data_IF_872244126591
#
_entry.id   IF_872244126591
#
_cell.length_a   1.000
_cell.length_b   1.000
_cell.length_c   1.000
_cell.angle_alpha   90.00
_cell.angle_beta   90.00
_cell.angle_gamma   90.00
#
_symmetry.space_group_name_H-M   'P 1'
#
loop_
_entity.id
_entity.type
_entity.pdbx_description
1 polymer ?
#
# COMPACT_ATOMS: atom_id res chain seq x y z
N UNK A 1 12.93 2.43 0.52
CA UNK A 1 11.54 3.05 1.84
C UNK A 1 10.33 2.66 1.46
N UNK A 2 9.34 1.82 2.28
CA UNK A 2 8.04 1.48 2.43
C UNK A 2 7.21 2.13 3.10
N UNK A 3 6.93 2.61 4.05
CA UNK A 3 6.32 3.27 5.06
C UNK A 3 5.76 4.47 4.22
N UNK A 4 5.07 4.70 4.92
CA UNK A 4 4.50 6.57 4.57
C UNK A 4 5.17 7.63 4.94
N UNK A 5 5.79 8.72 4.75
CA UNK A 5 6.51 9.79 5.23
C UNK A 5 5.56 10.61 5.82
N UNK A 6 6.13 11.73 6.42
CA UNK A 6 5.24 13.03 6.56
C UNK A 6 4.18 13.74 5.70
N UNK A 7 3.43 14.38 6.06
CA UNK A 7 2.67 15.23 5.19
C UNK A 7 2.95 16.63 5.62
N UNK A 8 3.66 17.55 5.32
CA UNK A 8 4.18 19.15 5.31
C UNK A 8 3.12 19.81 4.60
N UNK A 9 2.65 21.06 5.29
CA UNK A 9 2.95 22.22 4.88
C UNK A 9 3.76 23.28 4.73
N UNK A 10 4.14 23.85 3.21
CA UNK A 10 5.36 24.88 2.96
C UNK A 10 4.94 26.36 3.35
N UNK A 11 5.79 26.86 2.96
CA UNK A 11 5.45 28.86 3.67
C UNK A 11 4.62 29.41 2.64
N UNK A 12 4.64 28.75 1.49
CA UNK A 12 3.58 29.52 -0.03
C UNK A 12 2.05 29.16 0.41
N UNK A 13 2.38 27.88 1.36
CA UNK A 13 0.80 27.56 1.69
C UNK A 13 0.04 25.92 0.99
N UNK A 14 1.24 25.86 0.48
CA UNK A 14 0.92 24.72 -0.33
C UNK A 14 0.98 23.36 0.63
N UNK A 15 0.11 22.04 0.15
CA UNK A 15 0.43 21.10 1.10
C UNK A 15 0.95 19.89 0.34
N UNK A 16 2.06 18.85 0.76
CA UNK A 16 2.82 17.98 -0.20
C UNK A 16 3.02 16.90 1.44
N UNK A 17 2.72 15.94 0.54
CA UNK A 17 3.59 14.45 1.20
C UNK A 17 4.69 14.10 0.62
N UNK A 18 5.70 13.58 1.57
CA UNK A 18 7.02 13.93 1.78
C UNK A 18 7.69 12.51 1.74
N UNK A 19 7.28 11.34 1.01
CA UNK A 19 8.09 9.62 1.05
C UNK A 19 9.25 9.49 0.78
N UNK A 20 9.76 10.64 -0.12
CA UNK A 20 11.36 10.46 -0.26
C UNK A 20 12.24 11.07 0.63
N UNK A 21 13.71 10.82 0.84
CA UNK A 21 14.50 11.48 1.50
C UNK A 21 15.09 12.15 0.49
N UNK A 22 15.47 12.49 -0.91
CA UNK A 22 15.84 13.58 -1.90
C UNK A 22 15.15 14.51 -1.29
N UNK A 23 14.02 14.43 -1.62
CA UNK A 23 12.59 15.54 -1.79
C UNK A 23 12.80 16.12 -0.12
N UNK A 24 12.81 15.28 0.60
CA UNK A 24 12.64 15.70 2.40
C UNK A 24 13.67 16.62 2.44
N UNK A 25 15.20 16.31 1.99
CA UNK A 25 16.59 17.39 2.08
C UNK A 25 15.89 18.73 1.29
N UNK A 26 15.32 18.63 -0.43
CA UNK A 26 15.35 19.79 -1.13
C UNK A 26 14.30 20.83 -0.32
N UNK A 27 13.02 20.20 0.79
CA UNK A 27 11.90 21.28 0.77
C UNK A 27 12.34 21.41 2.32
N UNK A 28 13.32 20.74 3.23
CA UNK A 28 13.08 21.18 4.17
C UNK A 28 12.70 22.56 5.08
N UNK A 29 13.65 23.58 4.15
CA UNK A 29 13.68 24.60 4.75
C UNK A 29 12.64 25.64 4.20
N UNK A 30 12.05 25.35 3.67
CA UNK A 30 10.94 25.72 3.17
C UNK A 30 9.32 25.57 4.02
N UNK A 31 9.41 24.35 4.92
CA UNK A 31 8.36 23.78 5.28
C UNK A 31 7.97 25.22 7.12
N UNK A 32 6.89 24.86 7.02
CA UNK A 32 6.16 25.74 7.71
C UNK A 32 5.69 24.84 8.80
N UNK A 33 4.80 23.86 8.36
CA UNK A 33 4.46 23.20 9.13
C UNK A 33 4.59 21.28 9.26
N UNK A 34 4.68 20.31 10.01
CA UNK A 34 4.59 18.75 9.99
C UNK A 34 2.99 18.60 10.12
N UNK A 35 2.20 18.78 9.19
CA UNK A 35 0.58 18.36 9.53
C UNK A 35 0.59 16.88 10.00
N UNK A 36 0.97 16.06 9.38
CA UNK A 36 1.24 14.39 10.03
C UNK A 36 2.80 13.81 9.71
N UNK A 37 3.06 12.94 10.97
CA UNK A 37 4.91 12.41 10.74
C UNK A 37 5.20 11.44 9.78
N UNK A 38 4.02 10.82 9.38
CA UNK A 38 4.24 9.21 8.79
C UNK A 38 3.90 8.48 9.40
N UNK A 39 4.26 7.31 9.50
CA UNK A 39 4.05 5.27 9.61
C UNK A 39 5.28 5.63 10.81
N UNK A 40 5.02 4.24 11.80
CA UNK A 40 5.74 4.23 12.46
C UNK A 40 5.05 2.55 12.10
N UNK A 41 6.51 1.49 11.98
CA UNK A 41 6.09 0.02 12.01
C UNK A 41 6.38 0.10 13.64
N UNK A 42 5.16 -0.57 14.14
CA UNK A 42 5.36 -1.74 15.27
C UNK A 42 5.09 -3.13 15.23
N UNK A 43 6.36 -3.73 15.96
CA UNK A 43 6.22 -4.94 15.86
C UNK A 43 4.92 -5.87 16.48
N UNK A 44 3.91 -6.61 16.30
CA UNK A 44 3.03 -7.24 17.23
C UNK A 44 3.46 -7.93 18.25
N UNK A 45 5.16 -8.32 18.37
CA UNK A 45 5.79 -9.05 19.62
C UNK A 45 6.06 -7.83 20.53
N UNK A 46 5.87 -6.61 19.82
CA UNK A 46 5.99 -5.61 20.86
C UNK A 46 4.47 -5.18 22.06
N UNK A 47 3.64 -5.82 21.45
CA UNK A 47 2.17 -5.64 21.91
C UNK A 47 1.90 -6.92 23.16
N UNK A 48 2.83 -8.24 22.94
CA UNK A 48 2.43 -9.31 23.20
C UNK A 48 3.31 -9.05 24.53
N UNK A 49 4.92 -9.19 24.44
CA UNK A 49 5.39 -8.96 25.19
C UNK A 49 4.90 -8.12 26.22
N UNK A 50 4.41 -6.75 25.82
CA UNK A 50 4.12 -5.33 26.89
C UNK A 50 2.81 -5.96 27.35
N UNK A 51 2.00 -6.96 27.14
CA UNK A 51 0.65 -6.76 27.57
C UNK A 51 -0.25 -5.34 27.15
N UNK A 52 0.24 -5.45 25.98
CA UNK A 52 -0.24 -4.15 25.82
C UNK A 52 -1.60 -4.30 24.98
N UNK A 53 -2.98 -3.90 25.13
CA UNK A 53 -4.25 -3.57 24.12
C UNK A 53 -3.41 -3.64 22.45
N UNK A 54 -4.16 -4.46 21.79
CA UNK A 54 -4.20 -4.27 20.07
C UNK A 54 -5.00 -3.45 19.87
N UNK A 55 -4.59 -2.06 19.59
CA UNK A 55 -5.46 -1.12 18.67
C UNK A 55 -6.07 -1.69 17.68
N UNK A 56 -6.66 -0.53 16.97
CA UNK A 56 -7.84 -0.82 15.51
C UNK A 56 -6.45 -0.87 14.35
N UNK A 57 -6.45 -1.50 13.68
CA UNK A 57 -5.06 -1.12 13.05
C UNK A 57 -5.78 -0.03 11.57
N UNK A 58 -4.58 0.45 11.72
CA UNK A 58 -4.58 1.44 10.29
C UNK A 58 -5.40 0.89 9.01
N UNK A 59 -5.88 1.30 8.15
CA UNK A 59 -6.01 0.36 6.59
C UNK A 59 -4.74 0.94 5.88
N UNK A 60 -4.16 0.16 5.59
CA UNK A 60 -2.98 -0.42 4.80
C UNK A 60 -2.78 -1.29 3.46
N UNK A 61 -1.61 -1.16 3.18
CA UNK A 61 -1.53 -1.83 1.40
C UNK A 61 -1.61 -3.61 1.96
N UNK A 62 -0.95 -3.95 3.39
CA UNK A 62 -0.97 -5.16 3.46
C UNK A 62 -2.66 -6.10 3.68
N UNK A 63 -3.29 -5.04 4.22
CA UNK A 63 -5.11 -5.40 4.61
C UNK A 63 -5.36 -5.38 3.13
N UNK A 64 -5.04 -4.57 1.99
CA UNK A 64 -6.17 -3.92 1.06
C UNK A 64 -5.69 -4.94 0.19
N UNK A 65 -4.54 -5.62 0.12
CA UNK A 65 -4.05 -6.76 -0.60
C UNK A 65 -4.77 -8.45 -0.09
N UNK A 66 -4.77 -8.25 0.97
CA UNK A 66 -5.55 -9.53 1.57
C UNK A 66 -7.06 -9.64 1.18
N UNK A 67 -7.86 -8.86 1.11
CA UNK A 67 -9.19 -8.42 0.71
C UNK A 67 -9.34 -8.43 -0.64
N UNK A 68 -8.31 -7.79 -1.24
CA UNK A 68 -8.35 -8.01 -2.99
C UNK A 68 -8.51 -9.68 -3.55
N UNK A 69 -6.98 -10.08 -2.86
CA UNK A 69 -7.04 -11.93 -3.21
C UNK A 69 -8.44 -12.54 -2.46
N UNK A 70 -8.51 -11.73 -1.58
CA UNK A 70 -10.03 -12.94 -0.92
C UNK A 70 -11.19 -12.53 -2.20
N UNK A 71 -11.35 -11.01 -2.75
CA UNK A 71 -12.18 -10.79 -3.60
C UNK A 71 -12.73 -11.70 -4.89
N UNK A 72 -11.44 -11.96 -5.03
CA UNK A 72 -10.83 -12.21 -6.76
C UNK A 72 -11.11 -14.46 -5.69
N UNK A 73 -10.83 -14.79 -5.18
CA UNK A 73 -10.98 -15.77 -4.91
C UNK A 73 -12.83 -16.35 -4.84
N UNK A 74 -13.29 -15.16 -4.27
CA UNK A 74 -15.08 -15.41 -3.82
C UNK A 74 -15.49 -15.45 -5.02
N UNK A 75 -14.67 -14.56 -5.94
CA UNK A 75 -15.98 -14.07 -7.31
C UNK A 75 -15.11 -15.10 -8.44
N UNK A 76 -14.46 -15.09 -8.53
CA UNK A 76 -13.44 -15.85 -9.76
C UNK A 76 -13.36 -17.09 -9.57
N UNK A 77 -13.30 -17.43 -7.96
CA UNK A 77 -12.44 -18.91 -8.32
C UNK A 77 -10.78 -19.35 -8.24
N UNK A 78 -10.65 -17.93 -8.47
CA UNK A 78 -9.24 -17.82 -8.26
C UNK A 78 -7.96 -17.55 -7.18
N UNK A 79 -7.40 -18.54 -7.30
CA UNK A 79 -6.66 -18.70 -5.71
C UNK A 79 -5.33 -17.79 -5.93
N UNK A 80 -4.99 -16.60 -5.56
CA UNK A 80 -4.24 -15.96 -5.63
C UNK A 80 -3.35 -15.88 -4.02
N UNK A 81 -1.99 -15.43 -3.73
CA UNK A 81 -1.21 -15.31 -2.71
C UNK A 81 -0.47 -13.65 -2.51
N UNK A 82 -0.82 -13.13 -1.95
CA UNK A 82 -0.01 -12.17 -1.94
C UNK A 82 1.55 -12.37 -1.20
N UNK A 83 2.40 -11.07 -1.60
CA UNK A 83 4.03 -11.19 -1.01
C UNK A 83 4.34 -12.78 -1.62
N UNK A 84 4.07 -13.03 -2.66
CA UNK A 84 4.53 -14.65 -3.18
C UNK A 84 4.66 -14.41 -4.71
N UNK A 85 5.36 -15.24 -5.38
CA UNK A 85 5.37 -15.53 -6.65
C UNK A 85 4.03 -16.64 -6.85
N UNK A 86 3.04 -16.30 -7.88
CA UNK A 86 2.43 -16.69 -8.43
C UNK A 86 1.89 -17.38 -9.24
N UNK A 87 1.48 -18.61 -10.07
CA UNK A 87 1.18 -19.42 -10.97
C UNK A 87 1.01 -18.51 -12.23
N UNK A 88 1.46 -18.23 -13.50
CA UNK A 88 1.11 -17.39 -14.51
C UNK A 88 0.07 -18.22 -14.55
N UNK A 89 -0.58 -19.41 -15.13
CA UNK A 89 -1.81 -19.33 -15.88
C UNK A 89 -2.86 -18.50 -14.58
N UNK A 90 -2.77 -18.48 -13.19
CA UNK A 90 -3.71 -18.14 -12.64
C UNK A 90 -3.44 -16.39 -12.47
N UNK A 91 -2.62 -16.33 -12.60
CA UNK A 91 -2.27 -14.58 -12.49
C UNK A 91 -2.50 -14.14 -14.39
N UNK A 92 -2.84 -14.68 -15.32
CA UNK A 92 -3.35 -14.14 -16.65
C UNK A 92 -4.73 -13.68 -16.47
N UNK A 93 -5.50 -14.90 -15.75
CA UNK A 93 -6.78 -15.52 -15.82
C UNK A 93 -7.59 -14.57 -14.83
N UNK A 94 -6.80 -14.06 -13.56
CA UNK A 94 -7.15 -12.73 -13.07
C UNK A 94 -6.90 -11.46 -14.03
N UNK A 95 -5.98 -11.38 -14.38
CA UNK A 95 -5.83 -10.10 -15.06
C UNK A 95 -6.38 -9.49 -16.18
N UNK A 96 -6.93 -11.07 -16.58
CA UNK A 96 -8.39 -10.70 -18.06
C UNK A 96 -9.52 -10.63 -17.39
N UNK A 97 -10.14 -11.06 -16.13
CA UNK A 97 -11.21 -10.26 -15.54
C UNK A 97 -11.15 -9.12 -14.99
N UNK A 98 -9.83 -8.48 -14.50
CA UNK A 98 -9.51 -7.41 -14.14
C UNK A 98 -9.75 -6.32 -15.06
N UNK A 99 -9.41 -6.70 -16.40
CA UNK A 99 -8.53 -5.94 -17.11
C UNK A 99 -7.64 -4.89 -16.83
N UNK A 100 -6.45 -5.99 -16.52
CA UNK A 100 -5.29 -5.84 -15.75
C UNK A 100 -4.22 -6.42 -17.21
N UNK A 101 -2.82 -5.84 -16.96
CA UNK A 101 -1.91 -6.11 -17.45
C UNK A 101 -1.27 -7.13 -16.26
N UNK A 102 -1.38 -8.55 -16.95
CA UNK A 102 -0.77 -9.81 -16.06
C UNK A 102 0.78 -9.29 -15.53
N UNK A 103 1.82 -8.80 -16.30
CA UNK A 103 3.08 -8.31 -15.65
C UNK A 103 2.62 -7.33 -14.01
N UNK A 104 1.59 -6.42 -14.01
CA UNK A 104 1.68 -5.73 -13.11
C UNK A 104 0.80 -6.25 -12.34
N UNK A 105 -0.07 -7.31 -12.53
CA UNK A 105 -0.78 -7.99 -11.10
C UNK A 105 0.01 -8.77 -10.39
N UNK A 106 1.15 -9.35 -11.51
CA UNK A 106 2.25 -10.65 -10.89
C UNK A 106 2.99 -9.12 -9.85
N UNK A 107 3.74 -8.18 -10.51
CA UNK A 107 4.02 -7.24 -9.36
C UNK A 107 3.55 -6.98 -8.54
N UNK A 108 2.59 -6.64 -7.82
CA UNK A 108 1.64 -5.74 -7.14
C UNK A 108 1.56 -6.99 -6.53
N UNK A 109 0.87 -8.37 -6.87
CA UNK A 109 0.82 -9.82 -5.67
C UNK A 109 1.79 -10.06 -4.55
N UNK A 110 3.53 -9.77 -5.63
CA UNK A 110 4.73 -9.92 -5.03
C UNK A 110 5.13 -8.63 -3.86
N UNK A 111 4.91 -7.63 -4.46
CA UNK A 111 5.17 -6.29 -3.24
C UNK A 111 4.54 -5.34 -3.48
N UNK A 112 3.50 -5.56 -2.53
CA UNK A 112 2.08 -4.31 -2.79
C UNK A 112 2.32 -3.27 -1.92
N UNK A 113 3.41 -3.08 -1.14
CA UNK A 113 3.59 -1.90 -0.91
C UNK A 113 4.25 -1.08 -1.60
N UNK A 114 5.11 -1.46 -2.54
CA UNK A 114 5.74 -0.65 -3.68
C UNK A 114 5.13 -0.22 -4.58
N UNK A 115 4.58 -1.39 -5.15
CA UNK A 115 3.47 -1.45 -6.67
C UNK A 115 2.15 -0.84 -6.45
N UNK A 116 1.90 -0.27 -6.43
CA UNK A 116 0.58 0.52 -6.15
C UNK A 116 -0.02 0.83 -7.45
N UNK A 117 -1.48 0.48 -7.41
CA UNK A 117 -2.53 0.86 -9.07
C UNK A 117 -2.88 2.23 -8.94
N UNK A 118 -2.71 2.49 -10.63
CA UNK A 118 -3.44 3.99 -11.14
C UNK A 118 -4.97 4.11 -9.95
N UNK A 119 -5.18 5.85 -9.43
CA UNK A 119 -6.39 5.95 -9.01
C UNK A 119 -7.58 5.30 -10.19
N UNK A 120 -7.25 5.17 -11.65
CA UNK A 120 -8.42 4.77 -12.55
C UNK A 120 -8.46 2.86 -12.00
N UNK A 121 -7.46 2.25 -12.08
CA UNK A 121 -7.50 0.53 -11.87
C UNK A 121 -8.06 0.38 -10.28
N UNK A 122 -7.80 1.50 -9.18
CA UNK A 122 -8.18 1.34 -7.86
C UNK A 122 -9.84 1.94 -7.60
N UNK A 123 -9.78 2.30 -8.43
CA UNK A 123 -11.76 2.97 -8.57
C UNK A 123 -11.90 1.38 -9.23
N UNK A 124 -11.92 1.56 -10.28
CA UNK A 124 -11.88 -0.34 -11.30
C UNK A 124 -12.11 -1.21 -10.58
N UNK A 125 -11.10 -1.37 -9.33
CA UNK A 125 -10.90 -2.85 -8.44
C UNK A 125 -12.13 -2.48 -7.64
N UNK A 126 -12.61 -1.58 -7.26
CA UNK A 126 -13.33 -1.50 -5.93
C UNK A 126 -14.95 -1.83 -6.19
N UNK A 127 -15.67 -1.88 -7.47
CA UNK A 127 -16.53 -1.61 -7.84
C UNK A 127 -17.28 -3.29 -7.80
#
# INVERSE_FOLDING_TARGET
>A
TTAEGPIVKLKDGSVIRVDDYYLALQIRDQVEEILYLGDAIIAFGDFVENNQTLLPANYVEEWWIQEFVKAVEDIYEVSLKPFAENDEEAVEEAADYLDLKPEFLAELLRDPMRVRPKVEEAIHLSK
#
